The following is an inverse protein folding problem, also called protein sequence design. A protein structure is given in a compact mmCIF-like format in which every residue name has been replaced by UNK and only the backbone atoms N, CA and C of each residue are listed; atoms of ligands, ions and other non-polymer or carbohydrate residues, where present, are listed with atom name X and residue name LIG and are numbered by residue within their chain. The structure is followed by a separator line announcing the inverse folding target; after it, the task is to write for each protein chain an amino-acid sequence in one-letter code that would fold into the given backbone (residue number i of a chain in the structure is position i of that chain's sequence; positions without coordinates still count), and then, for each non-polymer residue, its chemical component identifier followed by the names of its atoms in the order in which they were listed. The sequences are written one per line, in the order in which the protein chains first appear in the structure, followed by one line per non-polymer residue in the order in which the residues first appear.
data_IF_111183899856
#
_entry.id   IF_111183899856
#
_cell.length_a   1.000
_cell.length_b   1.000
_cell.length_c   1.000
_cell.angle_alpha   90.00
_cell.angle_beta   90.00
_cell.angle_gamma   90.00
#
_symmetry.space_group_name_H-M   'P 1'
#
loop_
_entity.id
_entity.type
_entity.pdbx_description
1 polymer ?
#
# COMPACT_ATOMS: atom_id res chain seq x y z
N UNK A 1 -8.48 -15.11 -1.16
CA UNK A 1 -7.47 -14.08 -0.37
C UNK A 1 -8.22 -12.61 -0.67
N UNK A 2 -8.33 -11.91 0.28
CA UNK A 2 -9.04 -10.71 -0.18
C UNK A 2 -8.27 -9.85 -0.90
N UNK A 3 -9.05 -8.69 -1.65
CA UNK A 3 -8.28 -7.31 -2.34
C UNK A 3 -7.12 -6.76 -2.12
N UNK A 4 -7.40 -6.70 -0.42
CA UNK A 4 -6.19 -5.72 -0.07
C UNK A 4 -5.22 -6.52 0.61
N UNK A 5 -5.45 -7.77 0.54
CA UNK A 5 -3.95 -8.88 1.06
C UNK A 5 -3.30 -8.87 -0.66
N UNK A 6 -3.79 -8.83 -1.58
CA UNK A 6 -3.07 -9.33 -2.91
C UNK A 6 -2.50 -7.92 -3.36
N UNK A 7 -3.04 -6.61 -2.81
CA UNK A 7 -2.40 -5.50 -3.04
C UNK A 7 -1.25 -5.60 -2.39
N UNK A 8 -1.28 -5.66 -0.76
CA UNK A 8 -0.09 -5.64 -0.19
C UNK A 8 1.06 -6.68 -0.01
N UNK A 9 0.46 -8.12 -0.99
CA UNK A 9 1.26 -8.66 -1.24
C UNK A 9 2.22 -8.42 -2.28
N UNK A 10 1.51 -7.95 -3.02
CA UNK A 10 2.44 -7.58 -4.18
C UNK A 10 3.28 -6.32 -4.24
N UNK A 11 2.80 -5.26 -2.91
CA UNK A 11 3.54 -4.34 -2.61
C UNK A 11 5.13 -4.86 -2.01
N UNK A 12 4.66 -5.93 -1.08
CA UNK A 12 5.57 -6.06 -0.55
C UNK A 12 7.03 -6.81 -1.32
N UNK A 13 6.65 -7.77 -2.30
CA UNK A 13 7.32 -8.48 -3.56
C UNK A 13 8.36 -7.20 -4.22
N UNK A 14 7.30 -6.17 -4.53
CA UNK A 14 7.81 -5.58 -5.55
C UNK A 14 9.02 -4.29 -4.31
N UNK A 15 8.65 -4.04 -3.09
CA UNK A 15 9.61 -3.33 -2.36
C UNK A 15 10.55 -3.80 -1.80
N UNK A 16 10.58 -5.36 -1.81
CA UNK A 16 11.52 -6.07 -1.09
C UNK A 16 12.67 -6.28 -2.18
N UNK A 17 12.41 -6.37 -3.84
CA UNK A 17 13.10 -7.10 -4.57
C UNK A 17 13.70 -5.24 -5.66
N UNK A 18 15.11 -5.66 -6.33
CA UNK A 18 15.56 -4.89 -7.00
C UNK A 18 15.33 -5.53 -8.51
N UNK A 19 14.96 -6.99 -8.05
CA UNK A 19 14.92 -7.81 -10.08
C UNK A 19 13.47 -7.71 -10.53
N UNK A 20 13.22 -7.95 -11.69
CA UNK A 20 11.91 -7.85 -12.71
C UNK A 20 11.21 -9.45 -11.92
N UNK A 21 10.38 -9.76 -11.32
CA UNK A 21 9.38 -10.93 -10.72
C UNK A 21 8.04 -11.21 -12.01
N UNK A 22 8.27 -13.19 -12.03
CA UNK A 22 7.43 -13.29 -13.43
C UNK A 22 5.91 -13.27 -13.25
N UNK A 23 5.36 -13.43 -14.36
CA UNK A 23 3.61 -13.55 -13.91
C UNK A 23 3.29 -14.75 -12.79
N UNK A 24 4.33 -15.78 -13.51
CA UNK A 24 4.09 -17.18 -13.11
C UNK A 24 4.65 -17.47 -11.68
N UNK A 25 5.23 -16.68 -11.26
CA UNK A 25 6.02 -16.63 -9.70
C UNK A 25 4.83 -15.55 -8.89
N UNK A 26 4.52 -14.36 -9.36
CA UNK A 26 3.18 -13.52 -8.99
C UNK A 26 2.26 -14.98 -8.13
N UNK A 27 1.76 -15.62 -9.76
CA UNK A 27 0.39 -16.02 -9.49
C UNK A 27 0.80 -17.27 -8.03
N UNK A 28 2.14 -17.99 -8.59
CA UNK A 28 2.47 -18.67 -7.23
C UNK A 28 2.16 -18.38 -5.68
N UNK A 29 2.93 -16.72 -5.43
CA UNK A 29 2.91 -16.13 -4.40
C UNK A 29 1.81 -15.53 -3.98
N UNK A 30 0.32 -15.12 -5.12
CA UNK A 30 -0.53 -14.87 -4.17
C UNK A 30 -1.64 -15.97 -4.50
N UNK A 31 -1.04 -17.14 -4.92
CA UNK A 31 -2.32 -18.65 -5.24
C UNK A 31 -3.13 -17.86 -6.13
N UNK A 32 -3.16 -17.24 -6.61
CA UNK A 32 -4.45 -16.39 -7.89
C UNK A 32 -4.37 -16.80 -9.05
N UNK A 33 -5.44 -16.74 -9.43
CA UNK A 33 -5.51 -17.02 -10.95
C UNK A 33 -4.86 -15.86 -11.72
N UNK A 34 -4.33 -16.23 -13.18
CA UNK A 34 -3.65 -15.21 -14.24
C UNK A 34 -4.72 -13.77 -14.04
N UNK A 35 -5.77 -13.45 -13.92
CA UNK A 35 -6.92 -12.55 -14.28
C UNK A 35 -6.77 -11.74 -12.89
N UNK A 36 -6.68 -12.44 -11.88
CA UNK A 36 -6.72 -11.76 -10.69
C UNK A 36 -5.75 -11.25 -10.36
N UNK A 37 -4.57 -11.68 -10.83
CA UNK A 37 -2.82 -10.38 -10.56
C UNK A 37 -3.07 -9.91 -11.57
N UNK A 38 -3.39 -9.60 -12.61
CA UNK A 38 -3.66 -9.18 -13.60
C UNK A 38 -4.14 -7.81 -13.40
N UNK A 39 -5.53 -8.20 -12.91
CA UNK A 39 -6.46 -7.16 -12.10
C UNK A 39 -5.57 -6.06 -10.95
N UNK A 40 -5.16 -6.70 -10.06
CA UNK A 40 -4.36 -6.01 -8.94
C UNK A 40 -3.26 -5.80 -9.34
N UNK A 41 -2.36 -5.56 -10.53
CA UNK A 41 -1.53 -4.82 -11.05
C UNK A 41 -2.02 -3.79 -11.87
N UNK A 42 -2.95 -3.93 -12.27
CA UNK A 42 -3.71 -2.42 -12.80
C UNK A 42 -4.11 -1.89 -11.43
N UNK A 43 -5.14 -2.41 -10.68
CA UNK A 43 -5.19 -1.19 -9.23
C UNK A 43 -4.66 -0.82 -8.90
N UNK A 44 -3.50 -1.40 -8.95
CA UNK A 44 -1.61 -0.66 -8.20
C UNK A 44 -1.65 0.53 -9.59
N UNK A 45 -1.55 0.46 -10.24
CA UNK A 45 -1.27 1.28 -11.29
C UNK A 45 -2.16 2.24 -11.57
N UNK A 46 -3.65 2.30 -11.75
CA UNK A 46 -4.78 3.12 -11.99
C UNK A 46 -4.92 3.60 -10.98
N UNK A 47 -5.29 3.07 -9.45
CA UNK A 47 -5.83 3.59 -8.66
C UNK A 47 -4.39 3.98 -7.61
N UNK A 48 -3.67 2.38 -7.20
CA UNK A 48 -2.89 3.19 -5.91
C UNK A 48 -1.78 4.53 -6.65
N UNK A 49 -1.61 4.37 -8.02
CA UNK A 49 -0.53 5.26 -8.52
C UNK A 49 0.84 4.63 -8.72
N UNK A 50 0.71 3.66 -8.44
CA UNK A 50 2.16 2.73 -8.15
C UNK A 50 2.76 2.69 -9.37
N UNK A 51 4.19 2.86 -9.45
CA UNK A 51 4.80 2.53 -10.80
C UNK A 51 5.46 1.90 -10.95
N UNK A 52 4.54 0.43 -11.23
CA UNK A 52 5.35 -1.12 -12.06
C UNK A 52 4.88 -0.92 -13.44
N UNK A 53 6.16 -1.39 -13.82
CA UNK A 53 6.46 -1.74 -14.65
C UNK A 53 6.77 -3.05 -15.24
N UNK A 54 6.25 -3.46 -17.13
CA UNK A 54 6.66 -4.86 -17.00
C UNK A 54 8.23 -4.17 -17.79
N UNK A 55 9.42 -5.64 -17.76
CA UNK A 55 10.37 -5.45 -18.50
C UNK A 55 10.45 -7.03 -19.49
N UNK A 56 10.46 -6.78 -20.42
CA UNK A 56 10.48 -7.50 -21.65
C UNK A 56 11.23 -8.44 -21.92
N UNK A 57 12.85 -8.32 -21.41
CA UNK A 57 14.03 -8.50 -21.67
C UNK A 57 14.18 -9.84 -20.77
N UNK A 58 13.33 -9.48 -19.49
CA UNK A 58 13.30 -10.23 -18.31
C UNK A 58 12.16 -10.91 -17.94
N UNK A 59 11.11 -10.57 -18.87
CA UNK A 59 9.68 -11.58 -18.61
C UNK A 59 8.99 -10.88 -17.01
N UNK A 60 9.47 -10.60 -16.95
CA UNK A 60 8.87 -9.79 -15.56
C UNK A 60 8.58 -8.25 -15.01
N UNK A 61 7.77 -7.88 -13.85
CA UNK A 61 7.00 -7.08 -13.17
C UNK A 61 8.16 -6.37 -11.87
N UNK A 62 8.11 -5.17 -11.90
CA UNK A 62 8.67 -4.57 -11.16
C UNK A 62 8.54 -3.04 -10.59
N UNK A 63 9.17 -2.35 -9.76
CA UNK A 63 8.85 -1.17 -9.68
C UNK A 63 10.00 -0.18 -10.19
N UNK A 64 9.47 0.54 -10.99
CA UNK A 64 10.65 1.54 -11.22
C UNK A 64 11.15 2.62 -10.67
N UNK A 65 12.15 2.72 -9.90
CA UNK A 65 13.16 3.11 -9.23
C UNK A 65 13.70 4.33 -9.86
N UNK A 66 13.29 5.33 -10.14
CA UNK A 66 14.56 6.34 -11.02
C UNK A 66 15.30 6.79 -10.38
N UNK A 67 16.30 7.30 -10.53
CA UNK A 67 17.82 7.93 -9.81
C UNK A 67 17.40 9.10 -9.26
N UNK A 68 17.45 9.25 -8.06
CA UNK A 68 16.99 10.01 -7.19
C UNK A 68 15.39 10.43 -6.77
N UNK A 69 14.48 9.57 -7.03
CA UNK A 69 13.18 9.36 -6.87
C UNK A 69 13.01 8.29 -5.07
N UNK A 70 12.23 8.67 -4.04
CA UNK A 70 12.07 7.86 -3.14
C UNK A 70 11.05 6.61 -3.78
N UNK A 71 11.82 5.07 -2.85
CA UNK A 71 11.03 4.23 -3.12
C UNK A 71 9.47 4.44 -2.90
N UNK A 72 8.49 4.19 -4.09
CA UNK A 72 7.43 4.46 -4.00
C UNK A 72 6.53 3.31 -2.74
N UNK A 73 6.03 4.49 -1.81
CA UNK A 73 5.42 3.49 -0.84
C UNK A 73 3.84 3.88 -0.84
N UNK A 74 3.67 2.48 -0.33
CA UNK A 74 1.63 2.48 -0.87
C UNK A 74 0.93 3.73 0.04
N UNK A 75 0.27 4.38 -0.17
CA UNK A 75 -0.33 5.15 0.26
C UNK A 75 -1.15 4.44 1.51
N UNK A 76 -1.23 4.97 2.90
CA UNK A 76 -1.41 4.79 4.18
C UNK A 76 -2.60 5.11 3.81
N UNK A 77 -3.97 4.42 4.35
CA UNK A 77 -3.76 3.16 5.29
C UNK A 77 -5.48 2.23 5.12
N UNK A 78 -4.87 1.28 4.67
CA UNK A 78 -6.17 0.51 4.63
C UNK A 78 -6.79 -1.01 5.13
N UNK A 79 -7.14 -1.05 6.70
CA UNK A 79 -8.02 -1.45 7.16
C UNK A 79 -8.83 -2.27 7.01
N UNK A 80 -8.21 -3.57 7.05
CA UNK A 80 -9.40 -4.86 7.16
C UNK A 80 -10.48 -4.92 8.10
N UNK A 81 -11.50 -5.10 7.93
CA UNK A 81 -12.86 -5.15 9.06
C UNK A 81 -12.39 -5.39 10.74
N UNK A 82 -11.28 -6.73 10.23
CA UNK A 82 -10.59 -7.34 11.84
C UNK A 82 -9.84 -6.10 12.39
N UNK A 83 -8.64 -5.64 11.44
CA UNK A 83 -7.71 -4.61 11.96
C UNK A 83 -8.47 -3.04 12.30
N UNK A 84 -9.60 -3.10 12.06
CA UNK A 84 -10.43 -1.50 12.18
C UNK A 84 -11.13 -2.31 13.77
N UNK A 85 -12.12 -2.84 13.69
CA UNK A 85 -12.01 -3.92 15.02
C UNK A 85 -10.91 -3.76 16.19
N UNK A 86 -9.82 -4.28 15.73
CA UNK A 86 -8.57 -3.95 16.76
C UNK A 86 -7.98 -2.73 16.97
N UNK A 87 -8.44 -1.89 16.08
CA UNK A 87 -7.84 -0.36 16.52
C UNK A 87 -9.29 0.12 17.61
N UNK A 88 -10.56 -0.17 16.77
CA UNK A 88 -11.64 0.06 18.04
C UNK A 88 -11.14 -0.04 19.31
N UNK A 89 -10.67 -1.66 19.58
CA UNK A 89 -10.89 -2.27 21.04
C UNK A 89 -9.22 -1.65 21.39
N UNK A 90 -8.44 -1.38 21.13
CA UNK A 90 -6.85 -0.61 21.25
C UNK A 90 -7.65 0.92 22.04
N UNK A 91 -8.72 1.77 21.38
CA UNK A 91 -9.15 2.93 21.12
C UNK A 91 -9.88 2.44 22.64
N UNK A 92 -10.77 1.90 22.88
CA UNK A 92 -11.75 1.25 23.96
C UNK A 92 -10.82 1.28 25.27
N UNK A 93 -10.20 0.74 25.17
CA UNK A 93 -9.07 0.09 26.49
C UNK A 93 -7.67 1.31 26.83
N UNK A 94 -8.01 1.83 25.64
CA UNK A 94 -6.44 3.31 25.86
C UNK A 94 -7.38 4.15 27.08
N UNK A 95 -9.10 4.79 26.30
CA UNK A 95 -9.95 5.18 26.94
C UNK A 95 -10.33 5.16 28.15
N UNK A 96 -10.62 3.83 28.60
CA UNK A 96 -10.67 3.00 29.86
C UNK A 96 -9.27 3.16 30.90
N UNK A 97 -8.71 3.29 30.01
CA UNK A 97 -7.16 3.04 31.34
C UNK A 97 -6.95 4.62 31.64
N UNK A 98 -7.17 5.39 30.68
CA UNK A 98 -6.20 6.85 30.80
C UNK A 98 -7.53 7.93 30.87
N UNK A 99 -8.76 7.72 30.08
CA UNK A 99 -9.58 8.55 31.00
C UNK A 99 -9.83 9.31 28.80
N UNK A 100 -10.75 9.85 28.83
CA UNK A 100 -11.44 10.44 27.40
C UNK A 100 -10.43 11.34 26.97
N UNK A 101 -9.72 11.89 27.69
CA UNK A 101 -8.77 13.05 27.67
C UNK A 101 -7.08 12.12 27.60
N UNK A 102 -7.01 11.12 26.96
CA UNK A 102 -5.82 11.17 25.55
C UNK A 102 -5.55 12.19 24.94
N UNK A 103 -5.05 13.36 25.46
CA UNK A 103 -4.88 14.42 24.65
C UNK A 103 -3.51 13.73 23.46
N UNK A 104 -3.75 13.07 22.85
CA UNK A 104 -2.69 12.49 21.67
C UNK A 104 -2.29 14.18 20.63
N UNK A 105 -1.13 14.56 21.40
CA UNK A 105 -0.43 15.24 20.85
C UNK A 105 -0.03 14.70 19.61
N UNK A 106 -0.17 14.89 18.81
CA UNK A 106 -0.19 14.74 17.69
C UNK A 106 1.49 15.48 17.22
N UNK A 107 2.65 14.80 17.32
CA UNK A 107 3.78 15.63 16.96
C UNK A 107 3.53 16.69 15.56
N UNK A 108 4.07 17.69 15.65
CA UNK A 108 4.34 18.49 14.49
C UNK A 108 4.72 17.74 12.65
N UNK A 109 5.43 16.68 13.26
CA UNK A 109 6.33 16.34 12.31
C UNK A 109 5.26 15.11 11.52
N UNK A 110 4.33 14.55 11.87
CA UNK A 110 3.56 13.75 11.76
C UNK A 110 2.23 14.05 10.94
N UNK A 111 1.97 15.52 11.59
CA UNK A 111 0.37 15.94 10.47
C UNK A 111 1.45 16.56 9.62
N UNK A 112 2.78 16.89 9.59
CA UNK A 112 3.05 17.53 8.58
C UNK A 112 3.62 16.30 7.01
N UNK A 113 3.46 15.03 7.81
CA UNK A 113 4.13 14.06 7.30
C UNK A 113 2.64 13.24 6.50
N UNK A 114 1.99 13.85 7.27
CA UNK A 114 0.11 13.28 6.77
C UNK A 114 -0.03 14.01 5.65
N UNK A 115 -0.11 15.35 5.59
CA UNK A 115 -0.28 15.97 4.86
C UNK A 115 0.29 16.03 3.63
N UNK A 116 1.37 16.34 3.51
CA UNK A 116 2.49 15.66 2.31
C UNK A 116 1.49 14.72 1.78
N UNK A 117 1.60 13.44 2.46
CA UNK A 117 0.99 12.15 2.00
C UNK A 117 -0.18 12.46 1.15
N UNK A 118 -1.24 13.47 1.88
CA UNK A 118 -3.03 13.72 1.73
C UNK A 118 -2.27 14.88 0.33
N UNK A 119 -1.81 15.46 0.01
CA UNK A 119 -1.34 16.25 -1.27
C UNK A 119 -0.97 15.40 -2.28
N UNK A 120 0.37 14.83 -1.88
CA UNK A 120 0.73 13.30 -2.91
C UNK A 120 -0.20 12.38 -3.38
N UNK A 121 -1.47 12.17 -2.43
CA UNK A 121 -2.51 11.41 -2.53
C UNK A 121 -3.79 12.07 -3.79
N UNK A 122 -3.52 13.45 -3.31
CA UNK A 122 -5.20 14.04 -4.55
C UNK A 122 -3.96 14.52 -5.69
N UNK A 123 -2.84 14.27 -5.66
CA UNK A 123 -2.16 14.06 -7.03
C UNK A 123 -2.51 12.91 -8.42
N UNK A 124 -2.22 11.98 -7.29
CA UNK A 124 -2.42 10.59 -7.77
C UNK A 124 -4.10 10.18 -8.30
N UNK A 125 -5.35 10.86 -6.83
CA UNK A 125 -6.50 11.01 -7.20
C UNK A 125 -6.98 12.07 -7.85
N UNK A 126 -7.22 12.71 -8.85
CA UNK A 126 -7.82 13.95 -9.05
C UNK A 126 -9.47 13.44 -9.09
N UNK A 127 -9.90 14.32 -7.99
CA UNK A 127 -11.35 14.34 -7.81
C UNK A 127 -12.10 14.23 -9.25
N UNK A 128 -12.69 13.92 -9.83
CA UNK A 128 -13.83 14.06 -10.76
C UNK A 128 -14.83 14.90 -10.27
#
# INVERSE_FOLDING_TARGET
MDRFDRIFKLHNLFASRRTPISMKALKQELQCSRATVARALEEMEDYLGAPVEYDKKRNGYFYNRRDGEHPYELPGLWFSADELHGLLICQHLLTRKYGADVEVKEPDFLVEAVMRQVEKMREIYPRT
#
